data_IF_868836226440
#
_entry.id   IF_868836226440
#
_cell.length_a   1.000
_cell.length_b   1.000
_cell.length_c   1.000
_cell.angle_alpha   90.00
_cell.angle_beta   90.00
_cell.angle_gamma   90.00
#
_symmetry.space_group_name_H-M   'P 1'
#
loop_
_entity.id
_entity.type
_entity.pdbx_description
1 polymer ?
#
# COMPACT_ATOMS: atom_id res chain seq x y z
N UNK A 1 -16.16 56.73 31.57
CA UNK A 1 -17.47 56.87 32.17
C UNK A 1 -17.48 57.99 33.05
N UNK A 2 -18.67 58.58 32.65
CA UNK A 2 -18.94 60.27 32.56
C UNK A 2 -18.71 60.94 31.64
N UNK A 3 -19.23 61.90 30.75
CA UNK A 3 -19.68 63.02 31.22
C UNK A 3 -18.56 64.67 31.51
N UNK A 4 -18.81 65.50 30.69
CA UNK A 4 -19.62 66.29 29.95
C UNK A 4 -19.66 67.53 30.22
N UNK A 5 -20.22 68.34 29.09
CA UNK A 5 -20.59 69.63 29.64
C UNK A 5 -19.43 70.67 29.58
N UNK A 6 -19.26 72.25 29.51
CA UNK A 6 -20.27 73.03 28.65
C UNK A 6 -18.41 74.11 28.21
N UNK A 7 -18.74 75.38 27.37
CA UNK A 7 -19.65 75.93 26.87
C UNK A 7 -19.78 76.20 25.32
N UNK A 8 -20.36 76.78 24.57
CA UNK A 8 -21.13 77.99 24.28
C UNK A 8 -20.41 79.64 24.64
N UNK A 9 -19.94 80.24 23.59
CA UNK A 9 -20.39 81.93 23.29
C UNK A 9 -20.60 82.08 21.92
N UNK A 10 -21.89 83.53 21.79
CA UNK A 10 -22.60 83.32 20.33
C UNK A 10 -22.08 84.69 19.99
N UNK A 11 -22.49 84.99 18.88
CA UNK A 11 -22.83 86.08 18.34
C UNK A 11 -23.80 85.63 16.68
N UNK A 12 -24.45 86.67 16.57
CA UNK A 12 -25.43 86.81 15.69
C UNK A 12 -25.46 87.00 14.39
N UNK A 13 -26.49 86.27 13.43
CA UNK A 13 -27.07 86.26 12.19
C UNK A 13 -28.21 85.18 11.72
N UNK A 14 -29.62 85.99 11.36
CA UNK A 14 -30.52 85.27 11.34
C UNK A 14 -30.62 84.37 10.01
N UNK A 15 -31.19 83.30 10.14
CA UNK A 15 -32.70 82.76 10.05
C UNK A 15 -33.34 83.58 8.55
N UNK A 16 -33.88 82.65 7.91
CA UNK A 16 -35.33 81.67 8.54
C UNK A 16 -35.39 80.35 7.72
N UNK A 17 -35.41 79.25 7.76
CA UNK A 17 -36.75 78.77 8.73
C UNK A 17 -37.92 77.77 7.42
N UNK A 18 -38.28 77.27 7.34
CA UNK A 18 -38.41 75.38 7.64
C UNK A 18 -39.35 74.74 7.65
N UNK A 19 -39.67 73.44 7.68
CA UNK A 19 -40.65 72.48 7.47
C UNK A 19 -41.74 72.85 8.11
N UNK A 20 -42.66 72.47 7.29
CA UNK A 20 -44.34 72.41 8.62
C UNK A 20 -44.91 70.93 7.89
N UNK A 21 -45.56 70.31 8.86
CA UNK A 21 -45.76 68.99 8.52
C UNK A 21 -47.38 69.26 8.69
N UNK A 22 -48.00 68.53 7.86
CA UNK A 22 -49.76 68.12 7.90
C UNK A 22 -50.42 66.80 7.89
N UNK A 23 -49.85 65.89 8.65
CA UNK A 23 -51.37 64.66 8.14
C UNK A 23 -52.69 64.72 8.04
N UNK A 24 -52.70 64.79 7.17
CA UNK A 24 -54.59 64.11 8.05
C UNK A 24 -55.17 62.76 6.62
N UNK A 25 -55.31 61.66 6.92
CA UNK A 25 -55.92 60.73 6.30
C UNK A 25 -57.96 61.17 5.90
N UNK A 26 -57.77 60.82 4.45
CA UNK A 26 -59.16 60.03 4.42
C UNK A 26 -59.73 59.69 2.97
N UNK A 27 -60.45 58.59 3.06
CA UNK A 27 -61.05 58.22 2.07
C UNK A 27 -60.26 58.00 0.70
N UNK A 28 -60.16 56.54 0.57
CA UNK A 28 -60.74 55.68 -0.65
C UNK A 28 -61.03 56.33 -1.90
N UNK A 29 -59.85 56.11 -3.07
CA UNK A 29 -60.52 55.82 -4.21
C UNK A 29 -59.89 54.49 -5.12
N UNK A 30 -60.35 54.04 -5.73
CA UNK A 30 -59.39 52.72 -6.66
C UNK A 30 -59.76 52.75 -8.28
N UNK A 31 -59.06 52.58 -8.75
CA UNK A 31 -58.51 51.36 -10.01
C UNK A 31 -56.87 51.75 -10.29
N UNK A 32 -56.84 51.05 -11.08
CA UNK A 32 -55.66 49.91 -11.43
C UNK A 32 -54.69 50.91 -12.32
N UNK A 33 -53.63 51.01 -12.40
CA UNK A 33 -52.37 50.22 -13.51
C UNK A 33 -50.96 50.83 -13.46
N UNK A 34 -50.43 50.20 -12.73
CA UNK A 34 -48.63 50.09 -12.78
C UNK A 34 -48.25 48.52 -13.14
N UNK A 35 -47.35 48.60 -14.11
CA UNK A 35 -46.94 46.80 -14.20
C UNK A 35 -45.77 46.66 -13.44
N UNK A 36 -46.14 45.96 -12.49
CA UNK A 36 -44.76 45.22 -11.72
C UNK A 36 -44.04 44.33 -12.44
N UNK A 37 -43.00 45.20 -13.01
CA UNK A 37 -41.75 44.39 -13.74
C UNK A 37 -40.96 43.57 -12.54
N UNK A 38 -41.65 42.17 -12.10
CA UNK A 38 -40.41 41.34 -11.37
C UNK A 38 -39.33 40.78 -12.59
N UNK A 39 -38.28 41.38 -12.08
CA UNK A 39 -37.10 40.86 -12.51
C UNK A 39 -36.49 39.23 -12.07
N UNK A 40 -37.18 38.11 -12.39
CA UNK A 40 -37.04 36.72 -12.51
C UNK A 40 -35.50 36.92 -13.10
N UNK A 41 -34.34 36.77 -11.95
CA UNK A 41 -33.00 36.69 -12.00
C UNK A 41 -33.02 34.93 -12.33
N UNK A 42 -33.20 34.19 -13.28
CA UNK A 42 -32.81 32.74 -13.29
C UNK A 42 -31.56 32.85 -12.98
N UNK A 43 -31.50 32.16 -11.63
CA UNK A 43 -30.17 31.51 -11.29
C UNK A 43 -29.91 30.22 -11.78
N UNK A 44 -29.30 30.29 -12.63
CA UNK A 44 -28.86 29.36 -13.59
C UNK A 44 -27.99 28.16 -12.75
N UNK A 45 -28.51 27.34 -11.83
CA UNK A 45 -27.72 26.12 -11.27
C UNK A 45 -26.96 25.29 -12.03
N UNK A 46 -25.21 25.67 -11.82
CA UNK A 46 -24.51 24.91 -12.60
C UNK A 46 -24.68 23.00 -12.20
N UNK A 47 -24.97 22.55 -13.31
CA UNK A 47 -25.45 21.13 -12.56
C UNK A 47 -24.28 20.38 -12.45
N UNK A 48 -25.03 19.89 -11.30
CA UNK A 48 -24.05 18.58 -10.16
C UNK A 48 -23.96 18.20 -10.71
N UNK A 49 -22.62 17.15 -10.89
CA UNK A 49 -22.15 15.52 -11.29
C UNK A 49 -20.95 15.49 -10.48
N UNK A 50 -20.79 13.76 -9.97
CA UNK A 50 -19.33 13.35 -10.19
C UNK A 50 -19.05 12.53 -10.97
N UNK A 51 -17.79 11.95 -11.24
CA UNK A 51 -17.35 11.04 -11.59
C UNK A 51 -16.35 10.15 -11.15
N UNK A 52 -16.37 9.23 -11.05
CA UNK A 52 -15.28 8.21 -10.64
C UNK A 52 -14.56 7.30 -11.62
N UNK A 53 -13.44 7.32 -11.87
CA UNK A 53 -12.64 6.43 -13.24
C UNK A 53 -11.10 6.19 -11.96
N UNK A 54 -10.52 4.89 -12.71
CA UNK A 54 -9.36 4.97 -12.72
C UNK A 54 -7.95 5.70 -13.18
N UNK A 55 -7.03 6.33 -12.91
CA UNK A 55 -6.11 7.12 -13.64
C UNK A 55 -5.54 5.74 -14.52
N UNK A 56 -5.55 4.60 -14.17
CA UNK A 56 -4.39 3.83 -14.93
C UNK A 56 -5.33 2.95 -15.98
N UNK A 57 -4.71 3.26 -17.29
CA UNK A 57 -5.53 2.21 -18.41
C UNK A 57 -4.07 1.19 -18.86
N UNK A 58 -4.74 0.75 -18.90
CA UNK A 58 -4.34 -0.97 -19.51
C UNK A 58 -4.57 -1.64 -20.35
N UNK A 59 -3.97 -2.36 -21.70
CA UNK A 59 -4.50 -3.29 -23.03
C UNK A 59 -5.22 -4.55 -22.24
N UNK A 60 -6.42 -4.72 -23.33
CA UNK A 60 -7.29 -5.90 -23.15
C UNK A 60 -7.89 -5.84 -21.78
N UNK A 61 -8.37 -5.01 -21.20
CA UNK A 61 -9.45 -4.24 -19.81
C UNK A 61 -10.25 -3.71 -20.04
N UNK A 62 -11.85 -3.99 -19.65
CA UNK A 62 -12.92 -3.59 -19.11
C UNK A 62 -12.91 -2.07 -18.61
N UNK A 63 -12.10 -1.00 -18.82
CA UNK A 63 -11.83 0.27 -18.27
C UNK A 63 -13.71 0.74 -17.69
N UNK A 64 -13.88 0.81 -16.82
CA UNK A 64 -15.22 0.83 -15.90
C UNK A 64 -14.92 2.43 -15.12
N UNK A 65 -16.12 2.90 -15.25
CA UNK A 65 -16.74 4.29 -14.64
C UNK A 65 -18.02 4.41 -14.18
N UNK A 66 -17.82 5.37 -13.31
CA UNK A 66 -19.13 5.34 -12.51
C UNK A 66 -19.45 6.87 -12.44
N UNK A 67 -20.90 7.04 -12.99
CA UNK A 67 -21.23 8.48 -13.13
C UNK A 67 -22.66 8.62 -12.48
N UNK A 68 -22.43 9.67 -11.47
CA UNK A 68 -23.62 10.82 -11.05
C UNK A 68 -24.08 11.52 -10.99
N UNK A 69 -25.56 11.66 -10.94
CA UNK A 69 -26.12 13.31 -11.93
C UNK A 69 -26.90 13.41 -10.49
N UNK A 70 -27.03 14.68 -10.05
CA UNK A 70 -27.54 15.10 -8.92
C UNK A 70 -28.29 15.93 -9.07
N UNK A 71 -28.14 16.80 -10.13
CA UNK A 71 -29.41 18.01 -9.91
C UNK A 71 -28.88 18.64 -11.59
N UNK A 72 -29.85 18.32 -12.60
CA UNK A 72 -30.05 19.18 -14.04
C UNK A 72 -30.60 20.53 -13.20
N UNK A 73 -30.87 21.38 -13.78
CA UNK A 73 -31.51 22.55 -13.80
C UNK A 73 -31.56 23.20 -15.43
N UNK A 74 -31.99 22.66 -16.17
CA UNK A 74 -32.83 23.55 -17.90
C UNK A 74 -33.58 24.12 -17.14
N UNK A 75 -33.15 25.46 -16.87
CA UNK A 75 -34.40 26.75 -16.66
C UNK A 75 -35.40 27.11 -16.65
N UNK A 76 -36.50 26.36 -15.57
CA UNK A 76 -37.64 26.04 -16.49
C UNK A 76 -38.25 27.72 -16.24
N UNK A 77 -39.12 28.22 -17.47
CA UNK A 77 -39.90 29.11 -17.58
C UNK A 77 -41.16 28.83 -16.84
N UNK A 78 -41.84 29.54 -16.24
CA UNK A 78 -42.62 29.02 -15.08
C UNK A 78 -44.35 29.76 -15.06
N UNK A 79 -45.02 29.11 -16.64
CA UNK A 79 -45.63 29.26 -17.59
C UNK A 79 -46.18 28.26 -18.23
N UNK A 80 -45.80 26.98 -18.00
CA UNK A 80 -46.41 25.77 -17.88
C UNK A 80 -47.03 25.06 -16.94
N UNK A 81 -47.93 24.90 -16.00
CA UNK A 81 -48.63 23.86 -15.67
C UNK A 81 -49.44 22.46 -16.05
N UNK A 82 -48.08 21.68 -17.06
CA UNK A 82 -48.53 20.72 -16.94
C UNK A 82 -47.36 19.67 -16.10
N UNK A 83 -47.61 18.82 -15.38
CA UNK A 83 -47.08 17.78 -14.76
C UNK A 83 -46.15 16.90 -15.65
N UNK A 84 -44.60 17.64 -15.96
CA UNK A 84 -43.63 16.61 -16.84
C UNK A 84 -42.54 16.27 -17.11
N UNK A 85 -42.12 15.03 -16.67
CA UNK A 85 -41.13 14.14 -16.60
C UNK A 85 -39.93 15.02 -15.43
N UNK A 86 -40.10 15.26 -14.40
CA UNK A 86 -38.98 14.62 -13.44
C UNK A 86 -37.96 14.03 -13.77
N UNK A 87 -38.10 12.83 -14.63
CA UNK A 87 -37.45 11.31 -15.26
C UNK A 87 -36.46 12.55 -16.19
N UNK A 88 -36.22 13.13 -17.04
CA UNK A 88 -35.48 13.34 -17.97
C UNK A 88 -34.21 12.53 -17.84
N UNK A 89 -34.21 11.07 -19.10
CA UNK A 89 -32.69 10.41 -18.76
C UNK A 89 -31.86 11.38 -19.55
N UNK A 90 -30.40 11.48 -18.66
CA UNK A 90 -29.26 12.21 -19.54
C UNK A 90 -28.52 11.24 -19.98
N UNK A 91 -28.08 11.57 -21.29
CA UNK A 91 -27.11 10.32 -21.74
C UNK A 91 -25.67 11.15 -21.63
N UNK A 92 -24.85 10.24 -20.76
CA UNK A 92 -23.64 10.59 -20.88
C UNK A 92 -22.73 9.40 -21.52
N UNK A 93 -21.65 9.58 -22.76
CA UNK A 93 -20.86 9.20 -23.57
C UNK A 93 -19.65 10.19 -22.45
N UNK A 94 -18.74 8.64 -22.71
CA UNK A 94 -16.96 8.83 -22.57
C UNK A 94 -16.69 7.72 -23.58
N UNK A 95 -15.38 8.42 -23.40
CA UNK A 95 -14.22 8.11 -24.79
C UNK A 95 -12.81 8.13 -24.43
N UNK A 96 -12.14 7.12 -24.40
CA UNK A 96 -10.79 7.08 -24.36
C UNK A 96 -10.32 7.29 -25.95
N UNK A 97 -9.54 8.43 -25.58
CA UNK A 97 -8.80 9.11 -27.03
C UNK A 97 -7.00 8.85 -26.92
N UNK A 98 -6.57 8.45 -28.23
CA UNK A 98 -5.53 9.18 -28.20
C UNK A 98 -5.36 9.82 -28.91
N UNK A 99 -3.83 10.24 -29.22
CA UNK A 99 -3.57 11.87 -30.06
C UNK A 99 -4.17 11.78 -31.65
N UNK A 100 -4.55 10.71 -32.17
CA UNK A 100 -5.09 10.90 -33.59
C UNK A 100 -6.27 10.15 -34.08
N UNK A 101 -6.82 9.20 -32.57
CA UNK A 101 -8.15 8.07 -32.69
C UNK A 101 -8.77 7.96 -31.52
N UNK A 102 -9.93 7.56 -31.61
CA UNK A 102 -10.57 7.28 -30.55
C UNK A 102 -10.55 5.70 -30.21
N UNK A 103 -9.45 5.25 -28.95
CA UNK A 103 -9.20 3.71 -29.11
C UNK A 103 -10.53 2.84 -28.16
N UNK A 104 -11.57 3.61 -27.82
CA UNK A 104 -12.95 2.85 -26.90
C UNK A 104 -13.65 4.13 -26.48
N UNK A 105 -15.37 3.64 -26.61
CA UNK A 105 -16.49 4.60 -26.63
C UNK A 105 -17.64 3.86 -26.20
N UNK A 106 -18.35 4.65 -25.18
CA UNK A 106 -18.95 3.63 -24.36
C UNK A 106 -20.31 5.48 -23.63
N UNK A 107 -21.72 4.85 -23.83
CA UNK A 107 -22.46 5.71 -23.93
C UNK A 107 -23.98 5.25 -23.02
N UNK A 108 -24.37 5.62 -21.60
CA UNK A 108 -25.31 5.21 -20.80
C UNK A 108 -26.37 6.14 -20.64
N UNK A 109 -27.61 5.28 -20.49
CA UNK A 109 -28.45 7.03 -19.97
C UNK A 109 -28.72 6.62 -18.69
N UNK A 110 -29.25 7.84 -17.59
CA UNK A 110 -28.43 7.99 -16.42
C UNK A 110 -29.78 8.85 -16.06
N UNK A 111 -30.81 8.44 -15.03
CA UNK A 111 -31.35 9.11 -14.30
C UNK A 111 -30.62 9.38 -12.89
N UNK A 112 -31.96 10.60 -12.38
CA UNK A 112 -31.17 11.96 -11.32
C UNK A 112 -30.62 10.88 -10.27
N UNK A 113 -29.98 11.11 -9.35
CA UNK A 113 -29.32 10.50 -8.00
C UNK A 113 -29.08 8.97 -7.95
N UNK A 114 -29.03 8.87 -9.58
CA UNK A 114 -28.36 7.24 -9.10
C UNK A 114 -27.37 7.02 -9.93
N UNK A 115 -26.57 5.95 -9.27
CA UNK A 115 -25.31 5.97 -10.53
C UNK A 115 -25.02 5.09 -11.12
N UNK A 116 -25.23 5.22 -12.65
CA UNK A 116 -24.46 4.15 -13.59
C UNK A 116 -23.22 4.20 -13.71
N UNK A 117 -22.84 2.95 -14.31
CA UNK A 117 -21.51 2.49 -15.04
C UNK A 117 -21.18 2.06 -16.61
N UNK A 118 -20.59 3.12 -17.06
CA UNK A 118 -20.21 2.91 -18.28
C UNK A 118 -18.74 2.18 -18.25
N UNK A 119 -18.97 1.21 -19.37
CA UNK A 119 -17.82 0.71 -19.57
C UNK A 119 -17.16 0.57 -20.77
N UNK A 120 -15.82 0.37 -20.81
CA UNK A 120 -15.17 0.86 -21.96
C UNK A 120 -14.51 -0.33 -22.46
N UNK A 121 -14.38 -1.43 -23.55
CA UNK A 121 -13.46 -2.26 -24.15
C UNK A 121 -12.15 -1.85 -24.35
N UNK A 122 -11.31 -1.54 -23.81
CA UNK A 122 -10.15 -1.46 -24.21
C UNK A 122 -9.55 -2.56 -25.02
N UNK A 123 -8.74 -1.96 -26.48
CA UNK A 123 -8.15 -3.22 -27.26
C UNK A 123 -6.92 -3.42 -26.72
N UNK A 124 -6.35 -5.02 -27.09
CA UNK A 124 -5.17 -5.24 -26.54
C UNK A 124 -3.53 -4.59 -27.46
N UNK A 125 -4.25 -4.16 -28.44
CA UNK A 125 -3.07 -2.98 -29.75
C UNK A 125 -3.14 -1.66 -29.39
N UNK A 126 -2.68 -1.24 -27.65
CA UNK A 126 -3.00 -0.19 -27.35
C UNK A 126 -1.35 -0.23 -27.37
N UNK A 127 -0.91 1.28 -28.17
CA UNK A 127 0.47 1.29 -27.67
C UNK A 127 1.24 1.90 -26.43
N UNK A 128 2.23 2.44 -26.05
CA UNK A 128 2.74 3.19 -25.46
C UNK A 128 2.84 4.68 -25.81
N UNK A 129 1.06 5.36 -26.03
CA UNK A 129 1.32 7.14 -25.95
C UNK A 129 0.81 7.64 -24.82
N UNK A 130 0.50 8.83 -25.20
CA UNK A 130 -0.63 9.46 -24.42
C UNK A 130 -1.88 9.29 -24.28
N UNK A 131 -2.98 9.14 -23.50
CA UNK A 131 -4.35 9.08 -23.42
C UNK A 131 -4.95 9.81 -22.59
N UNK A 132 -6.24 10.01 -23.17
CA UNK A 132 -7.19 10.88 -22.64
C UNK A 132 -8.42 10.29 -22.21
N UNK A 133 -8.83 10.74 -21.20
CA UNK A 133 -10.59 10.07 -21.18
C UNK A 133 -11.22 11.31 -20.89
N UNK A 134 -12.58 11.32 -22.13
CA UNK A 134 -13.33 12.54 -22.26
C UNK A 134 -14.30 12.15 -21.76
N UNK A 135 -15.53 12.73 -20.88
CA UNK A 135 -16.40 12.27 -20.29
C UNK A 135 -17.59 13.48 -21.25
N UNK A 136 -18.64 13.46 -21.73
CA UNK A 136 -19.58 14.28 -21.88
C UNK A 136 -21.34 13.78 -21.45
N UNK A 137 -21.66 15.00 -21.14
CA UNK A 137 -23.17 14.76 -20.65
C UNK A 137 -23.89 15.53 -21.40
N UNK A 138 -25.13 14.55 -21.59
CA UNK A 138 -25.97 15.04 -22.11
C UNK A 138 -27.37 15.14 -21.77
N UNK A 139 -28.27 16.45 -22.22
CA UNK A 139 -29.73 16.80 -21.85
C UNK A 139 -30.21 15.62 -23.14
N UNK A 140 -31.64 15.38 -22.68
CA UNK A 140 -32.96 14.91 -23.63
C UNK A 140 -32.55 15.60 -24.93
N UNK A 141 -32.46 17.13 -25.22
CA UNK A 141 -32.39 17.96 -26.18
C UNK A 141 -31.30 17.85 -26.84
N UNK A 142 -30.64 16.93 -26.56
CA UNK A 142 -28.63 17.19 -26.60
C UNK A 142 -28.17 18.12 -26.72
N UNK A 143 -28.43 19.23 -26.13
CA UNK A 143 -27.36 20.09 -25.56
C UNK A 143 -26.18 19.84 -24.57
N UNK A 144 -25.11 20.13 -24.64
CA UNK A 144 -24.13 20.06 -23.76
C UNK A 144 -24.01 20.17 -22.09
N UNK A 145 -23.98 19.57 -21.43
CA UNK A 145 -24.25 20.07 -20.02
C UNK A 145 -23.25 20.28 -19.17
N UNK A 146 -22.22 19.25 -19.67
CA UNK A 146 -20.76 19.67 -19.11
C UNK A 146 -19.85 18.43 -20.17
N UNK A 147 -18.40 18.96 -20.10
CA UNK A 147 -17.28 17.91 -20.72
C UNK A 147 -16.31 17.97 -19.54
N UNK A 148 -15.59 17.23 -19.22
CA UNK A 148 -14.79 16.67 -18.78
C UNK A 148 -13.56 15.88 -19.07
N UNK A 149 -12.48 16.82 -19.47
CA UNK A 149 -11.13 15.66 -20.13
C UNK A 149 -9.91 15.86 -19.21
N UNK A 150 -9.69 14.41 -19.13
CA UNK A 150 -8.41 14.30 -18.20
C UNK A 150 -7.53 13.06 -18.69
N UNK A 151 -6.38 13.49 -18.54
CA UNK A 151 -4.93 12.63 -18.99
C UNK A 151 -4.79 11.03 -17.84
N UNK A 152 -5.09 10.11 -18.88
CA UNK A 152 -5.16 8.32 -18.36
C UNK A 152 -3.61 8.14 -18.46
N UNK A 153 -2.76 7.77 -17.31
CA UNK A 153 -1.49 6.48 -17.15
C UNK A 153 -1.84 5.71 -17.95
N UNK A 154 -0.68 5.37 -19.21
CA UNK A 154 -0.79 3.70 -19.58
C UNK A 154 -0.60 2.86 -18.57
N UNK A 155 -0.23 1.80 -18.93
CA UNK A 155 0.34 0.63 -18.06
C UNK A 155 0.60 -0.26 -18.90
N UNK A 156 2.01 -0.81 -19.32
CA UNK A 156 1.87 -2.09 -20.54
C UNK A 156 1.55 -3.02 -19.45
N UNK A 157 1.58 -3.18 -17.75
CA UNK A 157 1.47 -4.58 -16.99
C UNK A 157 -0.17 -4.52 -16.90
N UNK A 158 -0.81 -4.98 -17.16
CA UNK A 158 -1.85 -5.88 -17.86
C UNK A 158 -2.01 -7.48 -16.97
N UNK A 159 -0.99 -8.13 -16.44
CA UNK A 159 -0.80 -9.01 -16.20
C UNK A 159 -0.52 -9.27 -14.90
N UNK A 160 -0.52 -10.24 -14.38
CA UNK A 160 0.35 -10.94 -13.11
C UNK A 160 1.04 -11.65 -12.87
N UNK A 161 2.52 -11.94 -13.88
CA UNK A 161 3.68 -12.74 -14.35
C UNK A 161 4.29 -12.80 -12.72
N UNK A 162 3.97 -14.33 -12.02
CA UNK A 162 4.83 -14.71 -11.30
C UNK A 162 5.87 -15.81 -12.09
N UNK A 163 7.14 -16.21 -11.40
CA UNK A 163 8.36 -17.38 -11.86
C UNK A 163 8.34 -17.80 -10.20
N UNK A 164 8.45 -18.78 -10.15
CA UNK A 164 8.47 -19.80 -9.10
C UNK A 164 9.38 -20.84 -9.33
N UNK A 165 10.42 -20.40 -8.70
CA UNK A 165 12.10 -21.50 -9.01
C UNK A 165 11.79 -22.62 -7.84
N UNK A 166 12.64 -23.91 -8.37
CA UNK A 166 12.27 -24.96 -6.86
C UNK A 166 13.25 -25.03 -6.11
N UNK A 167 14.29 -23.62 -6.10
CA UNK A 167 15.35 -23.44 -4.95
C UNK A 167 15.25 -22.18 -5.14
N UNK A 168 15.84 -21.22 -4.48
CA UNK A 168 16.26 -19.63 -4.45
C UNK A 168 17.83 -19.45 -4.87
N UNK A 169 18.60 -20.81 -4.59
CA UNK A 169 20.05 -21.34 -4.65
C UNK A 169 19.93 -22.28 -5.74
N UNK A 170 21.36 -22.52 -6.28
CA UNK A 170 21.50 -23.24 -7.34
C UNK A 170 23.09 -23.55 -7.67
N UNK A 171 23.25 -24.86 -7.78
CA UNK A 171 24.95 -25.05 -7.85
C UNK A 171 25.24 -25.38 -9.45
N UNK A 172 26.26 -25.14 -9.88
CA UNK A 172 26.65 -25.36 -11.34
C UNK A 172 26.74 -26.92 -11.10
N UNK A 173 25.87 -27.70 -12.83
CA UNK A 173 25.36 -28.91 -13.14
C UNK A 173 24.12 -28.86 -12.93
N UNK A 174 23.37 -27.89 -12.09
CA UNK A 174 22.27 -28.62 -11.64
C UNK A 174 21.17 -28.33 -12.61
N UNK A 175 19.63 -29.05 -12.02
CA UNK A 175 18.65 -28.66 -13.02
C UNK A 175 17.55 -27.70 -12.30
N UNK A 176 17.89 -26.43 -12.58
CA UNK A 176 16.94 -25.28 -12.51
C UNK A 176 15.50 -25.44 -13.16
N UNK A 177 14.83 -26.35 -12.21
CA UNK A 177 13.25 -26.56 -12.20
C UNK A 177 12.52 -24.89 -11.94
N UNK A 178 11.62 -24.84 -12.65
CA UNK A 178 10.60 -23.34 -12.79
C UNK A 178 9.35 -23.23 -13.28
N UNK A 179 8.10 -22.93 -12.50
CA UNK A 179 7.19 -22.81 -13.09
C UNK A 179 7.14 -20.97 -13.72
N UNK A 180 5.79 -20.76 -14.40
CA UNK A 180 5.52 -19.37 -15.43
C UNK A 180 4.22 -19.65 -14.61
N UNK A 181 3.42 -18.84 -13.76
CA UNK A 181 2.09 -18.81 -13.58
C UNK A 181 1.66 -17.50 -13.89
N UNK A 182 0.95 -16.83 -14.56
CA UNK A 182 -0.33 -15.69 -15.41
C UNK A 182 -1.60 -15.91 -15.30
N UNK A 183 -1.95 -14.46 -14.34
CA UNK A 183 -3.33 -14.16 -14.43
C UNK A 183 -4.02 -12.91 -14.98
N UNK A 184 -4.86 -12.91 -15.18
CA UNK A 184 -5.39 -11.50 -15.57
C UNK A 184 -5.95 -11.16 -14.40
N UNK A 185 -6.02 -9.51 -14.81
CA UNK A 185 -6.67 -8.30 -13.41
C UNK A 185 -7.81 -9.22 -12.22
N UNK A 186 -8.73 -10.02 -13.16
CA UNK A 186 -10.33 -10.88 -12.34
C UNK A 186 -8.70 -12.12 -11.71
N UNK A 187 -8.06 -12.40 -11.47
CA UNK A 187 -7.24 -13.34 -11.63
C UNK A 187 -7.51 -14.64 -12.37
N UNK A 188 -8.10 -15.06 -13.09
CA UNK A 188 -8.19 -16.23 -14.32
C UNK A 188 -6.90 -16.33 -15.01
N UNK A 189 -7.16 -17.44 -15.29
CA UNK A 189 -5.69 -17.83 -16.11
C UNK A 189 -5.39 -17.24 -17.44
N UNK A 190 -4.24 -16.76 -17.87
CA UNK A 190 -3.84 -16.20 -19.10
C UNK A 190 -3.62 -17.63 -20.34
N UNK A 191 -4.15 -17.29 -21.38
CA UNK A 191 -3.81 -18.65 -22.24
C UNK A 191 -3.22 -18.18 -23.47
N UNK A 192 -2.85 -17.07 -24.10
CA UNK A 192 -1.89 -16.62 -25.22
C UNK A 192 -0.50 -17.46 -24.86
N UNK A 193 0.34 -17.13 -25.75
CA UNK A 193 2.32 -17.88 -25.93
C UNK A 193 2.75 -16.65 -25.49
N UNK A 194 4.12 -17.00 -24.94
CA UNK A 194 4.80 -16.49 -23.90
C UNK A 194 6.38 -16.66 -24.59
N UNK A 195 7.29 -15.77 -24.08
CA UNK A 195 8.56 -15.97 -25.00
C UNK A 195 9.30 -15.83 -23.29
N UNK A 196 10.60 -16.89 -23.04
CA UNK A 196 10.76 -17.40 -21.92
C UNK A 196 12.43 -17.05 -22.30
N UNK A 197 13.36 -16.70 -21.34
CA UNK A 197 14.75 -16.32 -20.82
C UNK A 197 15.37 -16.26 -20.25
N UNK A 198 16.52 -17.24 -19.71
CA UNK A 198 17.18 -17.79 -18.87
C UNK A 198 18.58 -17.00 -19.16
N UNK A 199 18.78 -15.82 -18.17
CA UNK A 199 20.22 -14.69 -18.84
C UNK A 199 20.85 -15.35 -17.40
N UNK A 200 22.39 -15.33 -17.74
CA UNK A 200 23.07 -15.35 -16.72
C UNK A 200 23.66 -14.02 -16.16
N UNK A 201 24.38 -14.08 -14.98
CA UNK A 201 24.79 -12.67 -14.54
C UNK A 201 25.46 -11.49 -15.11
N UNK A 202 26.27 -11.97 -16.48
CA UNK A 202 26.43 -10.71 -17.19
C UNK A 202 25.20 -10.40 -18.62
N UNK A 203 24.02 -10.85 -18.68
CA UNK A 203 22.97 -10.52 -18.97
C UNK A 203 23.07 -11.23 -20.62
N UNK A 204 24.12 -12.42 -20.56
CA UNK A 204 23.77 -13.60 -21.49
C UNK A 204 22.52 -14.42 -21.77
N UNK A 205 21.70 -14.52 -22.73
CA UNK A 205 20.76 -15.22 -22.81
C UNK A 205 21.18 -16.92 -23.04
N UNK A 206 21.07 -17.81 -21.66
CA UNK A 206 21.47 -18.87 -21.90
C UNK A 206 20.85 -20.18 -22.30
N UNK A 207 19.31 -19.89 -22.32
CA UNK A 207 18.42 -20.66 -22.53
C UNK A 207 17.25 -19.51 -23.14
N UNK A 208 16.13 -19.84 -24.07
CA UNK A 208 15.20 -19.25 -24.65
C UNK A 208 14.19 -20.38 -25.02
N UNK A 209 13.20 -20.23 -24.58
CA UNK A 209 12.14 -20.78 -25.51
C UNK A 209 11.04 -19.39 -25.79
N UNK A 210 10.45 -19.69 -27.26
CA UNK A 210 9.47 -18.82 -27.52
C UNK A 210 7.99 -19.68 -28.23
N UNK A 211 6.99 -18.08 -28.18
CA UNK A 211 6.00 -18.63 -28.64
C UNK A 211 5.15 -20.03 -27.49
N UNK A 212 5.31 -20.27 -26.46
CA UNK A 212 5.15 -21.27 -25.53
C UNK A 212 3.99 -21.20 -24.76
N UNK A 213 2.70 -22.15 -25.08
CA UNK A 213 1.53 -21.93 -24.57
C UNK A 213 1.44 -22.08 -23.02
N UNK A 214 0.40 -21.48 -22.47
CA UNK A 214 0.34 -22.07 -20.63
C UNK A 214 -0.46 -22.94 -20.64
N UNK A 215 -0.91 -23.98 -19.51
CA UNK A 215 -2.03 -24.95 -19.16
C UNK A 215 -2.83 -24.20 -18.13
N UNK A 216 -3.75 -23.63 -18.46
CA UNK A 216 -4.42 -22.88 -17.43
C UNK A 216 -3.49 -21.70 -16.93
N UNK A 217 -3.03 -21.11 -17.23
CA UNK A 217 -2.05 -19.82 -16.64
C UNK A 217 -0.67 -20.40 -16.62
N UNK A 218 -0.33 -22.08 -16.39
CA UNK A 218 0.82 -22.01 -15.71
C UNK A 218 1.49 -22.77 -17.20
N UNK A 219 3.29 -22.04 -16.85
CA UNK A 219 4.12 -23.34 -18.14
C UNK A 219 5.07 -23.51 -16.62
N UNK A 220 5.48 -25.12 -16.84
CA UNK A 220 6.33 -25.31 -16.36
C UNK A 220 7.65 -25.46 -16.90
N UNK A 221 8.40 -25.34 -16.99
CA UNK A 221 10.01 -25.42 -17.74
C UNK A 221 11.12 -26.22 -16.69
N UNK A 222 12.13 -26.36 -17.28
CA UNK A 222 13.34 -27.08 -16.81
C UNK A 222 14.60 -26.41 -17.51
N UNK A 223 15.95 -26.15 -16.81
CA UNK A 223 17.30 -25.31 -17.48
C UNK A 223 18.44 -26.36 -16.80
N UNK A 224 19.20 -27.02 -17.37
CA UNK A 224 20.60 -27.58 -16.52
C UNK A 224 21.38 -26.51 -16.65
N UNK A 225 22.21 -25.80 -15.68
CA UNK A 225 23.08 -25.10 -15.47
C UNK A 225 24.53 -25.49 -15.95
N UNK A 226 25.69 -24.83 -16.57
CA UNK A 226 26.54 -25.22 -17.30
C UNK A 226 27.37 -25.97 -16.20
N UNK A 227 28.35 -27.16 -16.45
CA UNK A 227 29.41 -27.26 -15.60
C UNK A 227 30.35 -26.50 -14.71
N UNK A 228 30.45 -25.71 -15.63
CA UNK A 228 30.88 -24.28 -15.05
C UNK A 228 30.09 -22.80 -15.05
N UNK A 229 28.80 -23.42 -14.92
CA UNK A 229 28.10 -21.73 -14.47
C UNK A 229 28.89 -20.86 -13.78
N UNK A 230 28.62 -19.30 -14.14
CA UNK A 230 29.34 -18.44 -13.60
C UNK A 230 28.43 -18.29 -12.42
N UNK A 231 29.28 -18.22 -11.04
CA UNK A 231 28.59 -17.64 -9.92
C UNK A 231 27.89 -16.59 -9.76
N UNK A 232 26.70 -15.92 -9.02
CA UNK A 232 26.10 -14.69 -9.14
C UNK A 232 24.64 -14.85 -9.14
N UNK A 233 24.16 -13.46 -9.70
CA UNK A 233 22.67 -13.28 -10.02
C UNK A 233 22.30 -13.85 -10.84
N UNK A 234 21.48 -14.90 -11.54
CA UNK A 234 21.09 -14.90 -12.49
C UNK A 234 19.39 -14.61 -12.69
N UNK A 235 19.10 -15.02 -13.79
CA UNK A 235 17.74 -14.32 -14.11
C UNK A 235 16.57 -14.87 -15.14
N UNK A 236 15.22 -15.07 -14.79
CA UNK A 236 14.69 -15.71 -15.75
C UNK A 236 13.71 -14.39 -16.12
N UNK A 237 13.48 -14.00 -17.58
CA UNK A 237 12.53 -12.64 -18.18
C UNK A 237 11.93 -13.61 -18.67
N UNK A 238 10.62 -13.08 -18.82
CA UNK A 238 8.94 -13.41 -19.34
C UNK A 238 8.78 -12.38 -20.37
N UNK A 239 8.37 -12.65 -21.38
CA UNK A 239 8.12 -11.27 -22.40
C UNK A 239 6.38 -11.69 -22.94
N UNK A 240 5.83 -10.97 -22.64
CA UNK A 240 3.96 -11.22 -23.38
C UNK A 240 3.66 -9.60 -23.85
N UNK A 241 3.91 -9.94 -24.93
CA UNK A 241 3.67 -8.36 -25.89
C UNK A 241 4.74 -7.45 -25.33
N UNK A 242 4.33 -6.31 -25.34
CA UNK A 242 5.04 -5.24 -24.26
C UNK A 242 5.62 -5.45 -22.98
N UNK A 243 4.76 -6.28 -21.59
CA UNK A 243 4.87 -7.10 -20.64
C UNK A 243 6.32 -7.56 -20.77
N UNK A 244 6.94 -7.10 -19.67
CA UNK A 244 8.51 -7.36 -19.34
C UNK A 244 8.85 -7.80 -18.17
N UNK A 245 8.83 -8.71 -17.28
CA UNK A 245 8.78 -9.38 -16.38
C UNK A 245 10.32 -10.16 -15.75
N UNK A 246 10.83 -10.29 -14.71
CA UNK A 246 12.55 -10.77 -14.55
C UNK A 246 12.11 -11.36 -13.04
N UNK A 247 12.24 -12.49 -12.92
CA UNK A 247 12.44 -13.37 -11.45
C UNK A 247 14.30 -13.36 -11.54
N UNK A 248 14.26 -13.79 -10.02
CA UNK A 248 16.10 -13.51 -10.16
C UNK A 248 16.47 -14.81 -9.23
N UNK A 249 17.49 -15.67 -9.14
CA UNK A 249 17.70 -17.10 -8.64
C UNK A 249 19.23 -16.65 -8.61
N UNK A 250 19.87 -17.49 -7.60
CA UNK A 250 21.28 -17.46 -6.69
C UNK A 250 22.32 -18.12 -7.57
N UNK A 251 22.97 -18.63 -8.19
CA UNK A 251 23.98 -19.65 -8.43
C UNK A 251 25.64 -19.47 -7.31
N UNK A 252 25.80 -20.43 -6.71
CA UNK A 252 26.92 -20.35 -6.31
C UNK A 252 27.24 -21.71 -6.12
N UNK A 253 28.79 -21.93 -5.96
CA UNK A 253 29.04 -23.33 -5.33
C UNK A 253 29.06 -23.09 -3.85
N UNK A 254 28.10 -24.35 -3.40
CA UNK A 254 27.98 -24.62 -1.97
C UNK A 254 28.05 -25.94 -1.77
N UNK A 255 28.24 -26.33 -0.64
CA UNK A 255 28.07 -28.25 -0.13
C UNK A 255 26.73 -28.49 0.90
N UNK A 256 26.54 -29.45 0.94
CA UNK A 256 25.46 -29.81 1.38
C UNK A 256 26.12 -30.11 2.94
N UNK A 257 25.11 -29.65 3.88
CA UNK A 257 25.72 -30.14 5.78
C UNK A 257 25.29 -31.06 5.56
N UNK A 258 25.70 -31.86 6.71
CA UNK A 258 25.27 -33.32 6.98
C UNK A 258 24.02 -32.95 8.52
N UNK A 259 24.72 -31.89 8.97
CA UNK A 259 23.48 -31.55 9.89
C UNK A 259 23.15 -30.38 10.00
N UNK A 260 22.11 -29.56 11.03
CA UNK A 260 21.97 -28.16 10.78
C UNK A 260 22.26 -27.49 12.91
N UNK A 261 22.89 -27.15 12.79
CA UNK A 261 22.81 -26.24 14.31
C UNK A 261 21.88 -25.31 15.23
N UNK A 262 21.13 -25.35 16.14
CA UNK A 262 19.99 -25.19 15.99
C UNK A 262 19.96 -23.88 17.36
N UNK A 263 19.78 -22.57 17.04
CA UNK A 263 19.81 -22.09 18.27
C UNK A 263 18.54 -20.83 18.61
N UNK A 264 17.71 -21.36 19.51
CA UNK A 264 16.62 -21.16 20.58
C UNK A 264 16.60 -19.98 21.57
N UNK A 265 16.60 -18.68 20.73
CA UNK A 265 16.93 -17.61 22.26
C UNK A 265 15.30 -16.65 22.33
N UNK A 266 14.88 -16.28 23.31
CA UNK A 266 13.51 -15.92 22.81
C UNK A 266 13.90 -14.38 21.93
N UNK A 267 13.06 -13.65 20.96
CA UNK A 267 13.13 -12.83 20.53
C UNK A 267 13.48 -11.09 21.30
N UNK A 268 12.58 -11.15 22.24
CA UNK A 268 12.69 -10.25 23.14
C UNK A 268 13.01 -10.53 24.27
N UNK A 269 13.52 -9.97 25.32
CA UNK A 269 13.91 -10.36 27.02
C UNK A 269 13.58 -8.65 27.49
N UNK A 270 13.29 -9.06 28.76
CA UNK A 270 12.85 -8.05 29.43
C UNK A 270 14.28 -7.34 30.24
N UNK A 271 14.58 -5.40 29.88
CA UNK A 271 15.01 -5.22 30.94
C UNK A 271 14.86 -4.90 32.48
N UNK A 272 13.64 -6.06 32.98
CA UNK A 272 13.54 -6.48 34.28
C UNK A 272 14.22 -7.65 34.89
N UNK A 273 14.18 -8.68 33.39
CA UNK A 273 15.06 -9.74 33.82
C UNK A 273 16.48 -9.84 34.08
N UNK A 274 16.87 -10.91 34.75
CA UNK A 274 18.15 -11.30 35.60
C UNK A 274 19.22 -11.93 34.43
N UNK A 275 18.66 -12.71 33.62
CA UNK A 275 19.53 -13.34 32.45
C UNK A 275 18.68 -14.14 31.42
N UNK A 276 18.54 -14.15 30.43
CA UNK A 276 18.77 -14.88 29.21
C UNK A 276 18.83 -16.27 28.66
N UNK A 277 18.09 -17.26 29.13
CA UNK A 277 18.36 -18.60 28.48
C UNK A 277 17.93 -18.92 27.00
N UNK A 278 19.30 -19.65 26.41
CA UNK A 278 19.47 -19.95 25.15
C UNK A 278 18.76 -22.13 25.50
N UNK A 279 18.35 -22.05 24.04
CA UNK A 279 17.81 -23.53 24.07
C UNK A 279 19.08 -23.97 22.72
N UNK A 280 19.96 -25.08 22.55
CA UNK A 280 20.65 -25.47 21.81
C UNK A 280 21.11 -26.82 21.79
N UNK A 281 20.96 -27.16 20.23
CA UNK A 281 20.95 -28.78 19.75
C UNK A 281 21.21 -28.60 18.40
N UNK A 282 22.15 -29.52 17.85
CA UNK A 282 22.27 -29.66 16.44
C UNK A 282 22.00 -31.50 16.14
N UNK A 283 20.85 -31.20 15.07
CA UNK A 283 20.56 -32.74 14.16
C UNK A 283 20.60 -32.52 12.55
N UNK A 284 21.27 -34.24 12.45
CA UNK A 284 21.53 -34.75 11.13
C UNK A 284 20.07 -34.36 10.26
N UNK A 285 20.16 -34.43 9.25
CA UNK A 285 19.03 -34.78 8.09
C UNK A 285 18.38 -36.20 8.31
N UNK A 286 18.48 -36.93 9.48
CA UNK A 286 17.85 -38.02 9.42
C UNK A 286 17.13 -37.50 11.17
N UNK A 287 16.96 -36.47 11.56
CA UNK A 287 16.43 -35.90 12.81
C UNK A 287 17.21 -36.32 13.78
N UNK A 288 18.32 -36.91 13.98
CA UNK A 288 18.88 -37.49 14.75
C UNK A 288 19.87 -36.58 15.74
N UNK A 289 19.88 -36.02 16.93
CA UNK A 289 20.88 -35.30 17.47
C UNK A 289 22.01 -35.71 17.10
N UNK A 290 23.20 -34.72 17.21
CA UNK A 290 24.50 -34.60 17.23
C UNK A 290 25.21 -34.93 18.41
N UNK A 291 25.85 -35.83 18.32
CA UNK A 291 26.65 -35.64 19.59
C UNK A 291 27.97 -35.03 19.21
N UNK A 292 28.81 -33.60 19.80
CA UNK A 292 29.67 -32.97 19.52
C UNK A 292 30.78 -31.91 20.45
N UNK A 293 31.87 -31.50 19.86
CA UNK A 293 32.27 -30.43 20.86
C UNK A 293 31.49 -29.32 20.14
N UNK A 294 30.91 -28.20 21.41
CA UNK A 294 29.91 -26.85 20.98
C UNK A 294 31.28 -25.53 21.55
N UNK A 295 31.50 -24.91 20.66
CA UNK A 295 32.17 -23.28 21.00
C UNK A 295 30.45 -22.63 20.90
N UNK A 296 30.44 -22.12 22.31
CA UNK A 296 29.41 -20.59 22.06
C UNK A 296 30.23 -19.69 22.59
N UNK A 297 29.63 -18.94 21.55
CA UNK A 297 30.26 -17.01 22.11
C UNK A 297 29.28 -16.48 22.29
N UNK A 298 29.00 -15.86 23.42
CA UNK A 298 27.59 -14.68 23.89
C UNK A 298 28.70 -13.55 23.55
N UNK A 299 28.27 -12.44 22.79
CA UNK A 299 28.53 -11.39 22.27
C UNK A 299 27.09 -9.98 22.30
N UNK A 300 27.75 -8.99 22.56
CA UNK A 300 26.33 -8.08 22.71
C UNK A 300 26.61 -6.95 21.46
N UNK A 301 25.97 -5.68 21.00
CA UNK A 301 25.74 -4.91 20.72
C UNK A 301 25.05 -3.70 20.96
N UNK A 302 24.96 -2.52 20.82
CA UNK A 302 23.93 -1.61 21.23
C UNK A 302 23.18 -1.04 19.76
N UNK A 303 21.71 -1.48 19.99
CA UNK A 303 21.07 -1.07 18.65
C UNK A 303 21.04 0.15 18.66
N UNK A 304 21.44 1.28 17.88
CA UNK A 304 21.09 2.12 17.55
C UNK A 304 20.51 2.28 16.04
N UNK A 305 18.46 2.14 16.71
CA UNK A 305 17.68 2.62 15.86
C UNK A 305 17.92 3.91 15.02
N UNK A 306 18.70 4.74 15.34
CA UNK A 306 18.68 6.22 14.25
C UNK A 306 19.41 5.62 12.98
N UNK A 307 20.18 4.97 12.68
CA UNK A 307 21.44 4.30 11.59
C UNK A 307 20.69 4.26 10.79
N UNK A 308 19.09 3.28 11.11
CA UNK A 308 18.67 3.18 9.49
C UNK A 308 18.24 4.20 8.22
N UNK A 309 18.99 5.23 8.49
CA UNK A 309 19.13 6.25 7.16
C UNK A 309 20.03 6.31 6.57
N UNK A 310 19.88 6.12 5.09
CA UNK A 310 20.82 5.34 4.19
C UNK A 310 22.12 5.86 3.86
N UNK A 311 22.37 7.42 4.38
CA UNK A 311 22.93 8.45 3.63
C UNK A 311 24.20 8.73 4.60
N UNK A 312 24.94 7.12 5.11
CA UNK A 312 26.23 7.16 5.95
C UNK A 312 27.30 6.10 5.39
N UNK A 313 27.32 6.57 3.61
CA UNK A 313 28.54 6.13 3.21
C UNK A 313 29.64 7.12 3.50
N UNK A 314 30.60 6.93 4.58
CA UNK A 314 31.54 7.16 5.22
C UNK A 314 32.13 6.90 6.25
N UNK A 315 33.31 6.10 5.89
CA UNK A 315 33.82 5.76 7.16
C UNK A 315 33.10 4.97 8.88
N UNK A 316 34.26 4.10 8.36
CA UNK A 316 34.56 2.74 9.33
C UNK A 316 33.97 3.32 10.84
N UNK A 317 32.45 2.93 10.98
CA UNK A 317 32.17 1.67 12.33
C UNK A 317 31.03 0.82 11.75
N UNK A 318 31.24 -0.46 11.48
CA UNK A 318 30.10 -1.36 11.68
C UNK A 318 30.03 -1.98 13.02
N UNK A 319 29.07 -1.61 13.60
CA UNK A 319 28.71 -1.71 15.47
C UNK A 319 29.10 -3.50 15.48
N UNK A 320 29.96 -4.15 15.32
CA UNK A 320 30.76 -5.34 15.75
C UNK A 320 29.86 -5.96 17.30
N UNK A 321 29.66 -7.14 16.81
CA UNK A 321 29.59 -7.73 17.84
C UNK A 321 30.32 -8.10 19.67
N UNK A 322 30.46 -7.52 20.36
CA UNK A 322 31.77 -7.24 21.15
C UNK A 322 31.42 -9.26 21.91
N UNK A 323 32.28 -9.69 21.74
CA UNK A 323 32.31 -10.69 22.51
C UNK A 323 32.89 -10.84 23.61
N UNK A 324 31.78 -11.25 24.43
CA UNK A 324 31.59 -11.16 26.55
C UNK A 324 32.26 -12.74 27.27
N UNK A 325 31.33 -13.81 26.41
CA UNK A 325 32.24 -14.43 26.95
C UNK A 325 32.18 -15.79 25.58
N UNK A 326 33.48 -16.55 25.87
CA UNK A 326 33.43 -17.66 25.12
C UNK A 326 34.11 -18.73 26.42
N UNK A 327 32.77 -20.27 25.78
CA UNK A 327 32.66 -21.42 26.63
C UNK A 327 32.87 -22.70 25.46
N UNK A 328 33.65 -23.26 25.87
CA UNK A 328 33.32 -25.13 25.40
C UNK A 328 32.66 -25.83 26.27
N UNK A 329 31.98 -26.78 25.50
CA UNK A 329 30.67 -27.23 25.98
C UNK A 329 30.19 -28.52 25.14
N UNK A 330 30.08 -29.93 25.86
CA UNK A 330 29.52 -31.12 25.21
C UNK A 330 28.33 -30.75 24.49
N UNK A 331 27.79 -30.85 23.05
CA UNK A 331 26.74 -30.74 22.88
C UNK A 331 26.42 -32.47 22.63
N UNK A 332 24.90 -32.65 24.04
CA UNK A 332 24.27 -33.59 24.15
C UNK A 332 23.43 -34.30 23.12
N UNK A 333 23.06 -35.80 23.18
CA UNK A 333 22.13 -35.69 22.25
C UNK A 333 20.43 -35.17 22.48
N UNK A 334 20.63 -34.55 22.94
CA UNK A 334 19.18 -33.64 23.68
C UNK A 334 19.34 -32.38 23.20
N UNK A 335 18.47 -31.57 23.86
CA UNK A 335 18.27 -30.10 23.97
C UNK A 335 18.97 -29.50 25.21
N UNK A 336 20.23 -29.21 24.74
CA UNK A 336 21.02 -28.87 26.07
C UNK A 336 21.22 -27.04 26.41
N UNK A 337 20.53 -26.10 27.46
CA UNK A 337 20.33 -24.99 27.70
C UNK A 337 21.39 -24.27 28.27
N UNK A 338 21.24 -23.51 28.16
CA UNK A 338 22.88 -22.36 28.79
C UNK A 338 22.19 -21.29 28.49
N UNK A 339 22.46 -20.21 29.61
CA UNK A 339 21.92 -19.34 30.56
C UNK A 339 23.43 -18.65 30.03
N UNK A 340 22.84 -17.02 29.67
CA UNK A 340 23.70 -15.59 30.40
C UNK A 340 23.26 -14.70 31.18
N UNK A 341 23.73 -14.56 32.49
CA UNK A 341 23.49 -14.17 33.36
C UNK A 341 23.99 -12.60 33.04
N UNK A 342 23.09 -11.10 33.65
CA UNK A 342 22.99 -9.88 33.05
C UNK A 342 23.82 -9.03 34.02
N UNK A 343 23.92 -9.58 35.09
CA UNK A 343 24.98 -9.12 36.12
C UNK A 343 26.81 -9.35 35.58
N UNK A 344 27.04 -10.66 34.70
CA UNK A 344 27.99 -10.76 33.75
C UNK A 344 28.71 -9.86 32.57
N UNK A 345 27.70 -9.39 32.74
CA UNK A 345 28.19 -8.26 31.47
C UNK A 345 28.89 -7.11 31.80
N UNK A 346 29.73 -6.31 31.18
CA UNK A 346 30.63 -5.65 31.21
C UNK A 346 29.94 -4.11 30.86
N UNK A 347 28.63 -3.54 30.38
CA UNK A 347 27.92 -2.96 30.35
C UNK A 347 26.50 -3.52 30.49
N UNK A 348 25.99 -1.94 31.09
CA UNK A 348 24.22 -2.12 32.09
C UNK A 348 23.26 -2.63 31.17
N UNK A 349 22.60 -3.50 31.40
CA UNK A 349 21.14 -4.11 30.60
C UNK A 349 20.26 -2.58 30.11
N UNK A 350 20.21 -1.88 29.24
CA UNK A 350 19.41 -0.86 28.96
C UNK A 350 18.73 -1.44 27.88
N UNK A 351 17.22 -1.11 27.33
CA UNK A 351 16.47 -1.41 26.11
C UNK A 351 16.98 -1.02 24.73
N UNK A 352 17.57 -1.34 23.88
CA UNK A 352 17.83 -1.56 22.45
C UNK A 352 19.29 -2.54 22.71
N UNK A 353 19.70 -2.90 24.16
CA UNK A 353 20.69 -3.94 24.18
C UNK A 353 20.13 -5.13 23.14
N UNK A 354 21.14 -6.12 22.16
CA UNK A 354 21.31 -6.42 21.96
C UNK A 354 21.81 -8.13 21.73
N UNK A 355 21.88 -8.91 22.71
CA UNK A 355 22.33 -10.02 22.67
C UNK A 355 22.35 -11.25 21.93
N UNK A 356 23.61 -11.31 21.62
CA UNK A 356 23.71 -13.13 20.61
C UNK A 356 25.05 -13.94 20.88
N UNK A 357 24.07 -14.81 20.70
CA UNK A 357 24.52 -16.21 20.64
C UNK A 357 24.82 -17.04 19.22
N UNK A 358 26.19 -17.25 19.09
CA UNK A 358 26.96 -17.88 17.98
C UNK A 358 27.45 -19.17 18.65
N UNK A 359 26.92 -20.21 17.75
CA UNK A 359 27.33 -21.58 18.30
C UNK A 359 27.94 -22.26 17.11
N UNK A 360 29.59 -22.77 17.49
CA UNK A 360 30.38 -23.71 16.18
C UNK A 360 29.73 -24.94 16.78
N UNK A 361 29.39 -26.05 16.52
CA UNK A 361 29.23 -27.61 16.81
C UNK A 361 29.79 -28.11 15.64
N UNK A 362 31.24 -29.11 16.15
CA UNK A 362 32.15 -29.99 15.79
C UNK A 362 31.36 -31.58 15.75
N UNK A 363 31.23 -31.99 15.08
CA UNK A 363 30.77 -33.73 15.32
C UNK A 363 31.75 -34.74 15.42
N UNK A 364 31.74 -35.64 16.34
CA UNK A 364 32.78 -36.59 16.87
C UNK A 364 33.32 -37.81 15.74
N UNK A 365 32.90 -37.75 15.30
CA UNK A 365 33.12 -38.94 14.10
C UNK A 365 33.42 -38.71 12.68
N UNK A 366 32.87 -38.06 12.31
CA UNK A 366 33.09 -36.53 10.63
C UNK A 366 34.18 -35.89 11.12
N UNK A 367 34.05 -35.41 12.02
CA UNK A 367 34.97 -34.12 12.32
C UNK A 367 34.27 -32.82 11.70
N UNK A 368 33.36 -32.90 10.68
CA UNK A 368 32.62 -32.13 10.40
C UNK A 368 32.19 -30.85 11.62
N UNK A 369 32.44 -29.31 11.05
CA UNK A 369 31.98 -28.60 11.81
C UNK A 369 31.11 -27.16 11.16
N UNK A 370 29.62 -27.01 11.83
CA UNK A 370 28.77 -26.74 11.57
C UNK A 370 28.28 -25.12 12.28
N UNK A 371 27.78 -24.03 12.04
CA UNK A 371 27.85 -23.01 12.92
C UNK A 371 26.12 -22.73 12.80
N UNK A 372 25.64 -22.01 14.01
CA UNK A 372 24.26 -21.62 13.95
C UNK A 372 24.51 -20.66 14.96
N UNK A 373 23.63 -19.57 14.66
CA UNK A 373 23.23 -18.58 15.90
C UNK A 373 22.08 -17.81 16.17
N UNK A 374 21.86 -17.04 16.81
CA UNK A 374 20.62 -16.66 17.70
C UNK A 374 20.52 -15.15 18.05
N UNK A 375 19.45 -14.42 18.64
CA UNK A 375 19.71 -13.39 19.05
C UNK A 375 18.19 -12.78 19.61
N UNK A 376 18.34 -11.81 20.92
CA UNK A 376 17.45 -11.87 21.63
C UNK A 376 17.84 -9.97 21.87
N UNK A 377 16.83 -9.19 21.81
CA UNK A 377 16.76 -7.88 21.83
C UNK A 377 16.40 -7.79 23.58
N UNK A 378 17.11 -6.62 24.24
CA UNK A 378 16.83 -5.99 25.47
C UNK A 378 15.02 -5.33 25.38
N UNK A 379 14.41 -5.50 25.41
CA UNK A 379 13.08 -4.57 25.05
C UNK A 379 12.82 -3.92 26.65
N UNK A 380 12.58 -2.88 26.44
CA UNK A 380 11.88 -2.17 27.62
C UNK A 380 10.60 -2.77 28.36
N UNK A 381 10.18 -2.87 29.59
CA UNK A 381 9.32 -3.58 29.99
C UNK A 381 7.99 -2.97 30.29
N UNK A 382 7.59 -1.83 29.21
CA UNK A 382 6.80 -1.36 28.99
C UNK A 382 5.76 -2.05 28.21
N UNK A 383 4.24 -1.69 28.82
CA UNK A 383 2.98 -2.10 28.07
C UNK A 383 2.70 -1.38 26.26
N UNK A 384 2.67 -1.55 25.59
CA UNK A 384 2.16 -0.77 24.26
C UNK A 384 0.66 -1.42 23.95
N UNK A 385 0.08 -0.18 23.60
CA UNK A 385 -1.36 0.14 24.01
C UNK A 385 -1.58 0.94 22.42
N UNK A 386 -2.34 0.23 22.05
CA UNK A 386 -2.90 0.49 20.49
C UNK A 386 -4.44 0.48 20.14
N UNK A 387 -5.03 1.01 19.82
CA UNK A 387 -6.44 1.49 19.34
C UNK A 387 -6.42 0.61 17.96
N UNK A 388 -7.43 -0.35 18.07
CA UNK A 388 -7.73 -1.38 17.14
C UNK A 388 -8.78 -0.87 15.95
N UNK A 389 -9.24 0.02 16.73
CA UNK A 389 -10.25 0.99 15.52
C UNK A 389 -9.47 1.31 14.53
N UNK A 390 -10.38 1.69 12.99
CA UNK A 390 -9.92 1.72 12.04
C UNK A 390 -9.56 3.35 11.83
N UNK A 391 -8.19 2.90 11.05
CA UNK A 391 -6.87 4.65 11.11
C UNK A 391 -7.52 4.89 9.49
N UNK A 392 -8.03 6.19 8.94
CA UNK A 392 -8.63 7.23 10.08
C UNK A 392 -9.54 7.30 10.38
N UNK A 393 -10.11 7.75 11.89
CA UNK A 393 -11.32 7.64 12.62
C UNK A 393 -12.07 8.79 12.26
N UNK A 394 -12.89 8.24 11.46
CA UNK A 394 -14.31 9.67 11.16
C UNK A 394 -14.62 9.88 12.64
N UNK A 395 -14.98 11.09 13.49
CA UNK A 395 -16.16 11.10 14.41
C UNK A 395 -17.13 11.86 13.53
N UNK A 396 -18.41 11.84 13.85
CA UNK A 396 -19.40 12.57 13.55
C UNK A 396 -19.77 12.86 15.13
N UNK A 397 -20.10 14.47 15.16
CA UNK A 397 -20.73 15.05 16.39
C UNK A 397 -22.45 14.69 16.54
N UNK A 398 -22.34 14.44 18.17
CA UNK A 398 -23.79 13.64 18.39
C UNK A 398 -23.71 12.26 18.22
N UNK A 399 -22.67 11.76 17.84
CA UNK A 399 -22.99 9.59 17.75
C UNK A 399 -21.83 9.25 19.02
N UNK A 400 -22.18 8.44 19.74
CA UNK A 400 -21.27 7.61 20.54
C UNK A 400 -20.07 7.20 19.55
N UNK A 401 -18.62 7.18 20.19
CA UNK A 401 -17.83 6.46 19.14
C UNK A 401 -17.26 5.39 20.41
N UNK A 402 -17.46 4.24 19.96
CA UNK A 402 -16.80 3.05 20.44
C UNK A 402 -15.66 2.49 19.66
N UNK A 403 -14.79 2.30 20.62
CA UNK A 403 -12.90 1.99 20.20
C UNK A 403 -12.38 1.17 21.20
N UNK A 404 -11.76 -0.44 20.60
CA UNK A 404 -11.21 -1.09 20.72
C UNK A 404 -9.84 -1.09 21.18
N UNK A 405 -9.20 -1.17 22.43
CA UNK A 405 -8.12 -1.28 22.83
C UNK A 405 -7.00 -2.80 22.41
N UNK A 406 -6.53 -2.80 22.24
CA UNK A 406 -4.95 -3.87 22.02
C UNK A 406 -4.01 -3.25 23.20
N UNK A 407 -4.03 -4.87 23.89
CA UNK A 407 -2.52 -4.13 25.18
C UNK A 407 -1.78 -5.35 25.06
N UNK A 408 -0.46 -4.78 24.82
CA UNK A 408 0.44 -5.72 24.59
C UNK A 408 1.66 -5.52 25.27
N UNK A 409 2.97 -6.65 25.02
CA UNK A 409 3.88 -6.06 25.70
C UNK A 409 5.33 -7.39 25.26
N UNK A 410 5.95 -6.43 24.84
CA UNK A 410 6.94 -7.14 23.82
C UNK A 410 7.65 -8.15 24.05
N UNK A 411 7.93 -8.66 25.20
CA UNK A 411 8.57 -9.71 25.98
C UNK A 411 7.11 -10.75 26.47
N UNK A 412 5.89 -10.60 26.58
CA UNK A 412 4.72 -11.65 26.56
C UNK A 412 4.00 -11.53 25.51
N UNK A 413 3.38 -12.53 25.48
CA UNK A 413 2.49 -12.67 23.94
C UNK A 413 1.31 -12.27 25.00
N UNK A 414 0.81 -11.83 24.73
CA UNK A 414 -0.76 -11.30 25.40
C UNK A 414 -1.20 -10.90 27.08
N UNK A 415 -1.24 -9.70 27.33
CA UNK A 415 -1.95 -9.65 29.11
C UNK A 415 -3.14 -9.89 29.26
N UNK A 416 -4.01 -10.79 29.04
CA UNK A 416 -5.49 -10.82 29.13
C UNK A 416 -5.65 -9.87 30.72
N UNK A 417 -6.08 -8.95 30.35
CA UNK A 417 -6.54 -8.12 31.38
C UNK A 417 -8.06 -8.15 32.03
N UNK A 418 -8.06 -8.66 33.28
CA UNK A 418 -9.58 -9.13 34.06
C UNK A 418 -10.75 -8.07 33.36
N UNK A 419 -11.31 -8.54 32.86
CA UNK A 419 -12.62 -7.32 32.58
C UNK A 419 -13.14 -6.67 33.30
N UNK A 420 -13.05 -5.91 34.29
CA UNK A 420 -14.24 -5.13 35.02
C UNK A 420 -14.92 -4.04 34.50
N UNK A 421 -16.80 -4.75 34.81
CA UNK A 421 -17.74 -4.41 34.34
C UNK A 421 -17.81 -3.59 35.81
N UNK A 422 -17.97 -2.43 34.92
CA UNK A 422 -18.72 -1.12 35.91
C UNK A 422 -19.44 -0.50 35.57
#
# INVERSE_FOLDING_TARGET
MKRGLLAFETQEGPCWLLIVLMFLELSLARDSSEEAFIYSEKTFRTPTYSIVYSKLLRPSTLYSLVTTFHQSDEGVDVLSLEEREMHTSHTIVASVMSETWEVASGSELISPFQPSTITLPIPISIENSTYTLTVRGFSPSKSLLFQHIVPLQFTPYFLSVTVQTSRPIYRSGQEVKFRIVILQTDLLPYHDDLDVFVLDPDGIIMRRWISIFTNNGVSSLSFTLPNLAKDGTWKIRTSIQDQLDEHMFQVQTYFTPLFEVFVELPKYTSDTETSVSATVYAMFATQKYVRGKGVLVWSTRKYDATRNNWNTYNGTSTQEYKEILRMEKFITESKNTFTLVFSELPEPVTPGLEVRLDVTVTELLSGETMCGYSTSRVAHSQVHVEFLSRRPLYYHEGKPLQGHVYVSQLCRRSITIPGHSG
#
